data_IF_797217712957
#
_entry.id   IF_797217712957
#
_cell.length_a   1.000
_cell.length_b   1.000
_cell.length_c   1.000
_cell.angle_alpha   90.00
_cell.angle_beta   90.00
_cell.angle_gamma   90.00
#
_symmetry.space_group_name_H-M   'P 1'
#
loop_
_entity.id
_entity.type
_entity.pdbx_description
1 polymer ?
#
# COMPACT_ATOMS: atom_id res chain seq x y z
N UNK A 1 28.24 -46.15 49.83
CA UNK A 1 27.02 -45.38 51.02
C UNK A 1 26.74 -44.05 49.77
N UNK A 2 27.59 -44.18 48.16
CA UNK A 2 27.41 -43.17 46.89
C UNK A 2 25.73 -43.40 46.25
N UNK A 3 25.21 -44.96 46.82
CA UNK A 3 24.38 -45.47 45.88
C UNK A 3 22.40 -44.70 45.98
N UNK A 4 22.90 -44.35 47.99
CA UNK A 4 21.39 -43.51 48.13
C UNK A 4 21.25 -42.21 47.53
N UNK A 5 22.60 -41.40 47.70
CA UNK A 5 22.03 -40.06 47.56
C UNK A 5 22.52 -39.43 45.50
N UNK A 6 22.48 -40.94 45.01
CA UNK A 6 22.43 -41.36 43.67
C UNK A 6 20.70 -41.36 43.38
N UNK A 7 20.45 -42.44 43.86
CA UNK A 7 18.79 -42.88 43.62
C UNK A 7 17.78 -41.36 44.25
N UNK A 8 18.02 -40.63 45.59
CA UNK A 8 17.22 -39.95 45.51
C UNK A 8 17.40 -38.53 44.47
N UNK A 9 18.20 -38.29 44.07
CA UNK A 9 18.81 -36.81 42.68
C UNK A 9 17.83 -37.50 42.26
N UNK A 10 17.40 -38.41 41.51
CA UNK A 10 16.98 -39.44 40.36
C UNK A 10 15.54 -39.40 40.62
N UNK A 11 15.13 -39.89 41.74
CA UNK A 11 13.80 -39.40 42.06
C UNK A 11 12.87 -38.12 42.29
N UNK A 12 13.72 -37.31 42.93
CA UNK A 12 13.45 -36.01 42.85
C UNK A 12 13.47 -35.22 41.06
N UNK A 13 14.36 -35.67 40.40
CA UNK A 13 14.30 -35.51 38.95
C UNK A 13 12.78 -35.38 38.26
N UNK A 14 12.50 -37.26 38.49
CA UNK A 14 11.79 -37.66 37.71
C UNK A 14 10.31 -36.75 38.05
N UNK A 15 10.12 -36.90 39.29
CA UNK A 15 9.25 -35.69 40.10
C UNK A 15 9.26 -34.53 39.87
N UNK A 16 10.34 -33.90 39.72
CA UNK A 16 10.08 -32.93 38.80
C UNK A 16 9.90 -32.37 37.65
N UNK A 17 9.67 -33.00 36.83
CA UNK A 17 9.63 -33.62 35.47
C UNK A 17 8.20 -33.40 35.34
N UNK A 18 7.68 -34.27 36.41
CA UNK A 18 5.97 -34.90 36.16
C UNK A 18 5.55 -33.22 36.80
N UNK A 19 5.89 -32.62 37.80
CA UNK A 19 5.75 -31.55 38.23
C UNK A 19 5.38 -30.33 37.22
N UNK A 20 6.49 -30.42 36.61
CA UNK A 20 6.67 -29.41 35.63
C UNK A 20 5.45 -29.23 34.50
N UNK A 21 5.92 -30.82 33.78
CA UNK A 21 4.63 -31.31 32.82
C UNK A 21 2.83 -30.92 33.14
N UNK A 22 2.57 -31.20 34.50
CA UNK A 22 1.22 -30.54 35.12
C UNK A 22 1.32 -29.45 34.76
N UNK A 23 2.15 -28.40 35.04
CA UNK A 23 1.94 -26.93 35.58
C UNK A 23 1.80 -26.13 33.64
N UNK A 24 2.96 -26.84 33.02
CA UNK A 24 2.66 -26.49 31.32
C UNK A 24 1.55 -27.07 30.52
N UNK A 25 0.90 -27.00 31.44
CA UNK A 25 -1.16 -27.49 30.57
C UNK A 25 -1.71 -26.77 31.29
N UNK A 26 -2.69 -26.42 30.45
CA UNK A 26 -4.42 -26.01 30.24
C UNK A 26 -4.70 -24.67 31.26
N UNK A 27 -5.34 -24.75 32.23
CA UNK A 27 -5.65 -23.39 32.94
C UNK A 27 -4.38 -23.22 33.51
N UNK A 28 -3.64 -24.39 34.44
CA UNK A 28 -2.18 -23.47 35.28
C UNK A 28 -1.04 -23.18 34.35
N UNK A 29 -1.07 -23.42 32.65
CA UNK A 29 -0.27 -22.67 32.01
C UNK A 29 -0.70 -21.59 31.65
N UNK A 30 -1.90 -21.30 31.14
CA UNK A 30 -2.76 -20.20 31.23
C UNK A 30 -2.52 -18.96 32.30
N UNK A 31 -2.48 -19.72 33.27
CA UNK A 31 -2.41 -18.65 34.48
C UNK A 31 -1.19 -17.76 34.53
N UNK A 32 -0.23 -19.30 34.51
CA UNK A 32 1.28 -18.85 34.61
C UNK A 32 1.87 -17.99 33.68
N UNK A 33 0.99 -17.73 32.02
CA UNK A 33 1.55 -17.17 31.17
C UNK A 33 0.89 -15.66 32.05
N UNK A 34 -0.28 -15.73 31.99
CA UNK A 34 -0.93 -14.44 32.33
C UNK A 34 -0.09 -13.68 33.28
N UNK A 35 0.62 -14.13 34.53
CA UNK A 35 1.22 -13.76 35.53
C UNK A 35 2.56 -13.03 34.55
N UNK A 36 2.78 -13.85 33.95
CA UNK A 36 4.16 -13.57 33.28
C UNK A 36 4.29 -12.26 32.56
N UNK A 37 3.22 -12.03 31.67
CA UNK A 37 2.96 -10.90 30.55
C UNK A 37 2.80 -9.69 31.62
N UNK A 38 1.87 -10.08 33.02
CA UNK A 38 1.48 -8.77 33.96
C UNK A 38 2.51 -8.25 33.98
N UNK A 39 3.82 -9.65 34.84
CA UNK A 39 4.75 -8.69 35.24
C UNK A 39 5.41 -7.74 34.33
N UNK A 40 5.69 -8.49 33.00
CA UNK A 40 7.21 -8.05 32.31
C UNK A 40 6.21 -7.02 31.52
N UNK A 41 5.23 -6.85 31.41
CA UNK A 41 4.64 -5.54 31.53
C UNK A 41 4.43 -3.72 32.15
N UNK A 42 4.50 -4.51 33.79
CA UNK A 42 4.55 -3.76 34.46
C UNK A 42 6.00 -3.35 34.87
N UNK A 43 7.75 -4.12 34.61
CA UNK A 43 8.74 -4.16 34.33
C UNK A 43 8.85 -3.00 33.19
N UNK A 44 8.16 -2.98 32.05
CA UNK A 44 8.26 -2.30 30.84
C UNK A 44 7.98 -1.07 31.09
N UNK A 45 7.59 -0.39 31.68
CA UNK A 45 7.26 0.85 32.45
C UNK A 45 8.44 1.24 32.90
N UNK A 46 9.63 0.97 33.71
CA UNK A 46 10.46 1.13 33.92
C UNK A 46 11.86 1.77 32.92
N UNK A 47 11.61 0.51 31.60
CA UNK A 47 12.47 0.20 30.89
C UNK A 47 12.41 1.53 29.52
N UNK A 48 13.34 2.00 29.30
CA UNK A 48 13.30 2.98 28.09
C UNK A 48 13.69 1.96 26.46
N UNK A 49 12.93 2.33 25.71
CA UNK A 49 13.25 1.50 24.21
C UNK A 49 14.87 1.77 24.04
N UNK A 50 15.55 2.98 24.09
CA UNK A 50 17.02 3.24 23.90
C UNK A 50 18.43 2.30 25.20
N UNK A 51 17.20 1.52 26.32
CA UNK A 51 18.33 0.61 26.77
C UNK A 51 18.00 -0.79 26.41
N UNK A 52 16.71 -1.07 25.80
CA UNK A 52 16.17 -2.67 25.25
C UNK A 52 17.31 -2.80 24.10
N UNK A 53 17.47 -1.34 22.96
CA UNK A 53 17.98 -1.37 21.60
C UNK A 53 18.71 -0.33 21.71
N UNK A 54 18.85 0.20 19.93
CA UNK A 54 20.12 0.71 19.34
C UNK A 54 19.13 1.03 18.14
N UNK A 55 19.04 2.49 17.73
CA UNK A 55 18.89 2.54 15.93
C UNK A 55 19.79 1.87 15.24
N UNK A 56 21.00 1.76 15.55
CA UNK A 56 22.33 0.72 14.66
C UNK A 56 21.55 -0.61 14.79
N UNK A 57 21.35 -1.10 15.77
CA UNK A 57 20.76 -2.42 15.96
C UNK A 57 19.67 -2.90 15.41
N UNK A 58 18.54 -1.79 15.32
CA UNK A 58 17.57 -2.08 14.31
C UNK A 58 18.02 -2.19 12.95
N UNK A 59 18.66 -0.83 12.64
CA UNK A 59 18.93 -1.06 11.04
C UNK A 59 19.79 -2.20 10.67
N UNK A 60 20.30 -2.69 11.37
CA UNK A 60 21.40 -3.97 11.33
C UNK A 60 20.36 -5.45 10.75
N UNK A 61 18.96 -5.09 11.44
CA UNK A 61 17.73 -6.10 11.56
C UNK A 61 17.37 -6.09 10.04
N UNK A 62 16.91 -4.88 9.90
CA UNK A 62 16.64 -4.42 8.75
C UNK A 62 17.54 -4.98 6.95
N UNK A 63 19.13 -4.29 7.63
CA UNK A 63 19.95 -4.84 6.93
C UNK A 63 19.42 -6.12 6.44
N UNK A 64 19.57 -7.21 7.51
CA UNK A 64 20.16 -8.96 7.29
C UNK A 64 18.76 -9.59 6.83
N UNK A 65 17.75 -8.58 7.30
CA UNK A 65 15.99 -9.47 6.66
C UNK A 65 15.69 -8.86 5.87
N UNK A 66 15.44 -7.55 5.65
CA UNK A 66 14.65 -6.64 4.35
C UNK A 66 15.59 -6.87 3.35
N UNK A 67 16.79 -6.15 3.24
CA UNK A 67 17.90 -5.85 2.27
C UNK A 67 18.52 -7.10 1.78
N UNK A 68 18.94 -7.88 2.44
CA UNK A 68 20.13 -8.96 2.35
C UNK A 68 19.23 -10.41 1.97
N UNK A 69 18.39 -10.60 3.04
CA UNK A 69 18.01 -12.17 2.96
C UNK A 69 17.07 -12.50 1.35
N UNK A 70 17.89 -13.43 0.79
CA UNK A 70 17.24 -14.24 -0.68
C UNK A 70 15.77 -14.73 -0.06
N UNK A 71 14.76 -14.46 -1.00
CA UNK A 71 13.51 -15.16 -0.57
C UNK A 71 13.05 -16.11 -1.82
N UNK A 72 13.05 -17.31 -1.25
CA UNK A 72 13.10 -18.58 -1.96
C UNK A 72 12.31 -18.68 -3.46
N UNK A 73 12.51 -18.66 -4.20
CA UNK A 73 11.82 -18.49 -5.62
C UNK A 73 10.75 -18.99 -5.52
N UNK A 74 9.77 -19.62 -4.55
CA UNK A 74 8.18 -19.90 -4.13
C UNK A 74 7.83 -18.88 -3.70
N UNK A 75 8.20 -18.02 -3.45
CA UNK A 75 7.00 -16.83 -2.90
C UNK A 75 6.75 -15.93 -3.71
N UNK A 76 7.16 -15.63 -4.39
CA UNK A 76 6.09 -14.82 -6.15
C UNK A 76 5.26 -15.35 -6.45
N UNK A 77 5.35 -17.31 -6.28
CA UNK A 77 4.24 -17.61 -6.91
C UNK A 77 3.30 -18.24 -6.28
N UNK A 78 3.39 -18.21 -4.78
CA UNK A 78 2.81 -18.74 -3.82
C UNK A 78 1.80 -16.96 -3.43
N UNK A 79 2.61 -15.68 -3.69
CA UNK A 79 1.53 -14.40 -3.59
C UNK A 79 0.63 -14.19 -4.73
N UNK A 80 1.60 -14.87 -6.00
CA UNK A 80 0.02 -14.92 -7.35
C UNK A 80 -0.91 -15.51 -6.89
N UNK A 81 -0.87 -17.07 -6.25
CA UNK A 81 -1.97 -17.91 -6.37
C UNK A 81 -3.09 -17.34 -5.04
N UNK A 82 -1.96 -16.65 -3.97
CA UNK A 82 -3.07 -16.40 -2.79
C UNK A 82 -3.92 -15.19 -3.72
N UNK A 83 -2.96 -14.23 -4.21
CA UNK A 83 -4.02 -12.76 -5.37
C UNK A 83 -4.74 -13.64 -5.74
N UNK A 84 -4.71 -14.76 -6.34
CA UNK A 84 -5.97 -15.30 -7.60
C UNK A 84 -7.05 -16.02 -6.65
N UNK A 85 -6.77 -16.28 -5.71
CA UNK A 85 -7.39 -16.75 -4.58
C UNK A 85 -8.49 -15.55 -3.89
N UNK A 86 -8.04 -14.54 -3.54
CA UNK A 86 -8.54 -13.56 -3.33
C UNK A 86 -9.77 -12.75 -4.31
N UNK A 87 -9.33 -12.94 -5.49
CA UNK A 87 -10.37 -11.94 -6.32
C UNK A 87 -11.37 -13.42 -6.85
N UNK A 88 -11.01 -14.54 -6.63
CA UNK A 88 -11.90 -15.67 -6.72
C UNK A 88 -12.87 -15.94 -5.98
N UNK A 89 -12.62 -14.82 -4.65
CA UNK A 89 -13.42 -15.51 -3.35
C UNK A 89 -14.78 -15.00 -3.56
N UNK A 90 -15.92 -15.63 -3.05
CA UNK A 90 -17.20 -15.08 -2.42
C UNK A 90 -17.61 -13.99 -2.47
N UNK A 91 -17.34 -13.73 -1.37
CA UNK A 91 -16.69 -12.46 -0.81
C UNK A 91 -16.83 -11.23 -1.56
N UNK A 92 -16.01 -11.13 -2.70
CA UNK A 92 -16.01 -10.34 -3.88
C UNK A 92 -17.37 -10.00 -4.24
N UNK A 93 -18.42 -10.63 -4.95
CA UNK A 93 -19.32 -10.63 -5.37
C UNK A 93 -20.86 -10.02 -4.29
N UNK A 94 -20.57 -10.16 -2.84
CA UNK A 94 -21.55 -9.94 -1.99
C UNK A 94 -21.20 -8.66 -1.44
N UNK A 95 -19.84 -8.36 -1.83
CA UNK A 95 -19.08 -6.69 -0.88
C UNK A 95 -19.10 -5.81 -1.98
N UNK A 96 -20.01 -4.35 -1.13
CA UNK A 96 -19.81 -3.15 -1.93
C UNK A 96 -18.86 -2.40 -1.86
N UNK A 97 -18.76 -1.42 -2.99
CA UNK A 97 -17.78 -0.43 -2.27
C UNK A 97 -18.00 0.43 -1.07
N UNK A 98 -18.90 1.03 -1.52
CA UNK A 98 -19.31 1.55 -0.15
C UNK A 98 -19.45 1.13 1.62
N UNK A 99 -19.12 -0.03 1.55
CA UNK A 99 -18.84 -1.29 2.58
C UNK A 99 -17.57 -0.90 3.12
N UNK A 100 -16.54 -0.78 2.24
CA UNK A 100 -15.25 -0.78 1.95
C UNK A 100 -14.47 0.28 2.51
N UNK A 101 -14.38 1.08 1.78
CA UNK A 101 -14.70 2.83 1.94
C UNK A 101 -16.10 3.54 2.22
N UNK A 102 -15.80 4.26 3.38
CA UNK A 102 -17.02 5.54 3.67
C UNK A 102 -17.14 6.01 2.68
N UNK A 103 -18.59 7.38 2.66
CA UNK A 103 -18.55 8.07 1.66
C UNK A 103 -17.86 9.25 2.45
N UNK A 104 -17.85 9.53 3.65
CA UNK A 104 -16.72 10.16 4.73
C UNK A 104 -15.17 10.06 4.29
N UNK A 105 -15.11 8.98 3.84
CA UNK A 105 -13.21 8.76 3.86
C UNK A 105 -13.09 9.06 2.75
N UNK A 106 -13.56 8.82 1.75
CA UNK A 106 -13.51 8.97 -0.10
C UNK A 106 -13.66 10.86 0.08
N UNK A 107 -14.82 11.00 0.42
CA UNK A 107 -14.78 12.99 0.61
C UNK A 107 -13.26 13.20 1.22
N UNK A 108 -13.05 12.94 2.24
CA UNK A 108 -11.70 13.18 3.05
C UNK A 108 -10.52 12.98 2.27
N UNK A 109 -10.25 11.92 1.53
CA UNK A 109 -9.00 11.92 0.71
C UNK A 109 -8.94 12.61 -0.13
N UNK A 110 -10.40 13.13 -1.20
CA UNK A 110 -10.69 14.15 -1.99
C UNK A 110 -10.39 14.95 -1.57
N UNK A 111 -10.59 15.73 -0.74
CA UNK A 111 -10.35 16.67 -0.18
C UNK A 111 -9.27 17.67 0.08
N UNK A 112 -8.12 16.00 0.79
CA UNK A 112 -7.12 16.42 0.96
C UNK A 112 -5.92 16.18 -0.58
N UNK A 113 -6.23 15.95 -1.62
CA UNK A 113 -6.13 15.85 -2.80
C UNK A 113 -6.06 17.09 -3.50
N UNK A 114 -7.39 17.79 -3.46
CA UNK A 114 -7.74 18.81 -4.05
C UNK A 114 -7.00 19.83 -3.26
N UNK A 115 -6.53 20.04 -2.25
CA UNK A 115 -6.27 20.95 -1.33
C UNK A 115 -4.54 21.27 -1.69
N UNK A 116 -4.01 20.44 -2.74
CA UNK A 116 -2.95 20.56 -3.21
C UNK A 116 -2.60 21.21 -4.62
N UNK A 117 -3.55 22.64 -4.64
CA UNK A 117 -3.60 23.45 -5.75
C UNK A 117 -2.29 23.84 -7.03
N UNK A 118 -1.18 23.70 -6.01
CA UNK A 118 0.64 24.25 -6.95
C UNK A 118 0.61 23.06 -7.96
N UNK A 119 0.11 21.67 -6.96
CA UNK A 119 0.31 20.29 -8.14
C UNK A 119 -0.67 20.44 -9.14
N UNK A 120 -1.59 20.97 -8.85
CA UNK A 120 -2.66 21.07 -9.74
C UNK A 120 -2.41 22.07 -11.29
N UNK A 121 -2.06 23.06 -10.50
CA UNK A 121 -1.79 23.87 -11.70
C UNK A 121 -0.41 23.53 -12.54
N UNK A 122 0.18 22.78 -12.32
CA UNK A 122 1.71 22.44 -12.69
C UNK A 122 1.00 21.31 -14.04
N UNK A 123 0.42 20.41 -13.24
CA UNK A 123 -0.57 19.28 -14.26
C UNK A 123 -1.01 20.14 -15.15
N UNK A 124 -2.03 20.61 -15.31
CA UNK A 124 -2.57 21.35 -16.30
C UNK A 124 -1.29 22.26 -17.16
N UNK A 125 -0.56 23.32 -16.79
CA UNK A 125 0.31 23.77 -17.72
C UNK A 125 1.04 22.25 -18.76
N UNK A 126 1.28 21.43 -18.19
CA UNK A 126 2.31 20.00 -18.36
C UNK A 126 1.40 19.40 -19.65
N UNK A 127 -0.06 19.55 -18.94
CA UNK A 127 -0.84 18.74 -20.07
C UNK A 127 -1.16 19.92 -21.87
N UNK A 128 -1.41 21.03 -21.16
CA UNK A 128 -1.02 21.95 -22.06
C UNK A 128 0.11 22.25 -23.24
N UNK A 129 1.11 22.04 -22.52
CA UNK A 129 1.96 22.16 -23.25
C UNK A 129 2.56 20.84 -23.79
N UNK A 130 1.74 19.85 -23.55
CA UNK A 130 2.09 18.08 -24.28
C UNK A 130 1.73 18.35 -25.63
N UNK A 131 2.66 18.14 -26.76
CA UNK A 131 2.48 17.94 -28.53
C UNK A 131 1.35 17.05 -29.07
N UNK A 132 0.76 16.33 -28.23
CA UNK A 132 -0.07 15.62 -28.84
C UNK A 132 -1.66 16.49 -28.10
N UNK A 133 -1.37 17.34 -27.24
CA UNK A 133 -2.92 18.43 -27.02
C UNK A 133 -2.84 19.40 -28.06
N UNK A 134 -1.63 20.37 -28.40
CA UNK A 134 -1.37 21.04 -29.05
C UNK A 134 -1.91 20.61 -30.22
N UNK A 135 -1.53 19.48 -31.03
CA UNK A 135 -1.78 18.33 -32.22
C UNK A 135 -2.89 18.45 -32.09
N UNK A 136 -4.31 17.62 -31.08
CA UNK A 136 -5.46 17.96 -31.12
C UNK A 136 -5.79 19.40 -31.14
N UNK A 137 -6.01 20.18 -30.42
CA UNK A 137 -6.18 21.67 -30.44
C UNK A 137 -6.56 22.26 -31.98
N UNK A 138 -4.99 21.73 -32.55
CA UNK A 138 -5.22 22.37 -34.16
C UNK A 138 -5.59 21.63 -34.63
N UNK A 139 -5.78 20.28 -35.15
CA UNK A 139 -6.75 19.63 -35.75
C UNK A 139 -8.29 19.84 -35.52
N UNK A 140 -8.81 20.24 -34.27
CA UNK A 140 -10.12 20.26 -34.11
C UNK A 140 -10.63 21.78 -34.44
N UNK A 141 -9.56 22.60 -34.63
CA UNK A 141 -10.07 24.07 -34.62
C UNK A 141 -9.28 24.22 -36.75
N UNK A 142 -8.76 23.09 -36.82
CA UNK A 142 -8.95 23.69 -38.27
C UNK A 142 -9.76 22.64 -39.24
N UNK A 143 -10.64 21.70 -38.41
CA UNK A 143 -11.83 20.50 -39.46
C UNK A 143 -12.93 21.24 -38.96
N UNK A 144 -13.34 21.97 -37.77
CA UNK A 144 -14.39 22.91 -37.35
C UNK A 144 -14.23 24.30 -38.34
N UNK A 145 -13.01 24.83 -38.64
CA UNK A 145 -13.16 26.43 -39.79
C UNK A 145 -12.92 25.77 -41.49
N UNK A 146 -12.89 24.18 -41.79
CA UNK A 146 -13.09 23.62 -42.70
C UNK A 146 -14.51 23.42 -42.99
N UNK A 147 -15.21 22.48 -42.18
CA UNK A 147 -16.40 22.80 -42.00
C UNK A 147 -17.09 23.58 -41.93
N UNK A 148 -17.26 24.72 -41.14
CA UNK A 148 -17.81 25.53 -41.20
C UNK A 148 -18.05 26.57 -42.32
N UNK A 149 -16.34 26.73 -43.26
CA UNK A 149 -16.24 27.32 -44.74
C UNK A 149 -16.79 26.65 -45.55
N UNK A 150 -16.87 24.81 -45.67
CA UNK A 150 -17.72 24.33 -46.73
C UNK A 150 -19.05 23.88 -46.58
N UNK A 151 -19.41 23.32 -45.53
CA UNK A 151 -20.67 22.91 -45.01
C UNK A 151 -21.61 24.02 -44.64
N UNK A 152 -21.16 25.20 -44.16
CA UNK A 152 -22.13 26.61 -43.66
C UNK A 152 -22.06 27.81 -44.42
N UNK A 153 -21.59 27.58 -45.66
CA UNK A 153 -21.84 28.45 -47.44
C UNK A 153 -21.54 29.63 -47.33
N UNK A 154 -20.71 30.27 -46.49
CA UNK A 154 -20.72 31.48 -45.96
C UNK A 154 -19.77 31.87 -47.80
N UNK A 155 -20.34 31.77 -48.81
CA UNK A 155 -20.01 32.06 -49.77
C UNK A 155 -21.31 32.79 -50.29
N UNK A 156 -22.31 32.34 -49.39
CA UNK A 156 -24.34 33.11 -50.33
C UNK A 156 -24.28 34.32 -49.35
N UNK A 157 -24.09 34.60 -48.50
CA UNK A 157 -24.60 35.75 -47.73
C UNK A 157 -24.26 37.12 -48.49
N UNK A 158 -24.92 37.40 -49.46
CA UNK A 158 -25.10 38.76 -50.29
C UNK A 158 -25.36 39.97 -49.36
N UNK A 159 -24.65 40.94 -49.63
CA UNK A 159 -25.06 42.06 -48.55
C UNK A 159 -25.50 43.11 -49.51
N UNK A 160 -26.83 43.68 -49.07
CA UNK A 160 -27.73 44.53 -49.49
C UNK A 160 -27.28 45.91 -49.84
N UNK A 161 -27.27 46.18 -51.17
CA UNK A 161 -26.49 47.59 -51.88
C UNK A 161 -26.07 47.58 -52.32
N UNK A 162 -25.12 46.47 -53.14
CA UNK A 162 -24.36 46.24 -54.12
C UNK A 162 -24.82 46.02 -55.69
N UNK A 163 -25.21 47.25 -56.23
CA UNK A 163 -25.88 46.78 -57.71
C UNK A 163 -24.49 46.99 -58.74
N UNK A 164 -24.25 45.83 -59.61
CA UNK A 164 -23.58 45.70 -60.31
C UNK A 164 -21.79 45.08 -60.35
N UNK A 165 -22.04 43.15 -59.82
CA UNK A 165 -21.12 42.49 -60.62
C UNK A 165 -21.54 41.23 -61.32
N UNK A 166 -22.78 41.55 -61.51
CA UNK A 166 -23.77 40.43 -62.65
C UNK A 166 -23.17 40.06 -63.67
N UNK A 167 -22.40 40.61 -64.46
CA UNK A 167 -21.64 39.72 -65.80
C UNK A 167 -20.31 39.56 -65.75
N UNK A 168 -19.61 39.09 -64.33
CA UNK A 168 -18.10 38.59 -64.08
C UNK A 168 -18.48 36.81 -64.04
N UNK A 169 -19.75 36.24 -63.77
CA UNK A 169 -20.59 35.07 -63.17
C UNK A 169 -20.18 34.03 -64.21
N UNK A 170 -19.64 34.25 -65.44
CA UNK A 170 -20.04 33.10 -66.39
C UNK A 170 -18.78 32.26 -67.03
N UNK A 171 -17.56 33.01 -66.43
CA UNK A 171 -16.18 32.60 -66.71
C UNK A 171 -15.63 32.02 -65.09
N UNK A 172 -16.19 31.82 -64.02
CA UNK A 172 -15.87 31.34 -63.19
C UNK A 172 -16.65 30.36 -62.18
N UNK A 173 -17.62 29.86 -63.15
CA UNK A 173 -18.70 28.61 -62.74
C UNK A 173 -18.19 27.36 -62.98
N UNK A 174 -16.78 27.06 -63.13
CA UNK A 174 -16.51 25.85 -64.10
C UNK A 174 -15.19 25.30 -63.67
N UNK A 175 -14.11 26.08 -63.18
CA UNK A 175 -13.31 25.96 -62.03
C UNK A 175 -13.49 26.00 -61.01
N UNK A 176 -13.23 25.02 -59.94
CA UNK A 176 -12.63 24.58 -58.87
C UNK A 176 -10.97 25.58 -59.56
N UNK A 177 -10.40 26.99 -58.81
CA UNK A 177 -9.60 27.21 -59.25
C UNK A 177 -8.40 26.43 -58.54
N UNK A 178 -7.34 25.90 -59.49
CA UNK A 178 -6.69 24.98 -59.38
C UNK A 178 -5.19 25.91 -58.45
N UNK A 179 -5.15 25.83 -57.20
CA UNK A 179 -4.55 26.62 -56.34
C UNK A 179 -5.48 27.57 -54.76
N UNK A 180 -6.80 27.27 -54.95
CA UNK A 180 -7.73 27.85 -54.10
C UNK A 180 -7.42 26.91 -53.17
N UNK A 181 -7.43 25.33 -53.14
CA UNK A 181 -7.32 24.49 -51.72
C UNK A 181 -5.71 24.71 -50.81
N UNK A 182 -4.79 24.59 -51.80
CA UNK A 182 -3.69 24.74 -51.77
C UNK A 182 -3.37 25.91 -50.69
N UNK A 183 -3.62 27.19 -51.06
CA UNK A 183 -3.31 28.47 -50.97
C UNK A 183 -4.06 29.08 -50.06
N UNK A 184 -5.05 28.31 -49.28
CA UNK A 184 -6.07 28.36 -48.49
C UNK A 184 -6.19 27.70 -47.40
N UNK A 185 -5.55 26.38 -47.49
CA UNK A 185 -5.16 25.33 -46.77
C UNK A 185 -3.69 26.23 -45.80
N UNK A 186 -3.14 26.54 -46.60
CA UNK A 186 -1.55 27.42 -46.22
C UNK A 186 -1.86 28.44 -45.20
N UNK A 187 -2.88 29.31 -45.57
CA UNK A 187 -2.93 30.43 -44.75
C UNK A 187 -3.87 29.71 -43.64
N UNK A 188 -4.62 28.86 -43.38
CA UNK A 188 -5.81 28.45 -42.37
C UNK A 188 -4.60 27.81 -41.45
N UNK A 189 -3.16 27.26 -41.65
CA UNK A 189 -2.76 26.61 -41.43
C UNK A 189 -0.95 27.64 -40.67
N UNK A 190 -1.29 28.81 -41.41
CA UNK A 190 -0.41 30.01 -41.05
C UNK A 190 -1.32 30.63 -40.22
N UNK A 191 -2.20 30.89 -40.06
CA UNK A 191 -2.97 31.57 -39.27
C UNK A 191 -3.47 30.67 -37.67
N UNK A 192 -2.95 29.71 -38.06
CA UNK A 192 -3.43 28.59 -36.71
C UNK A 192 -2.33 28.04 -35.91
N UNK A 193 -1.15 28.17 -36.43
CA UNK A 193 0.35 28.06 -36.46
C UNK A 193 0.51 29.48 -35.34
N UNK A 194 0.25 30.77 -35.68
CA UNK A 194 0.27 31.81 -35.49
C UNK A 194 -0.92 32.00 -34.08
N UNK A 195 -1.56 31.70 -33.96
CA UNK A 195 -3.12 31.09 -32.97
C UNK A 195 -3.20 30.35 -32.22
N UNK A 196 -2.29 28.99 -32.66
CA UNK A 196 -2.22 28.28 -31.66
C UNK A 196 -1.99 28.52 -30.06
N UNK A 197 -0.91 29.07 -29.78
CA UNK A 197 -0.58 29.46 -28.49
C UNK A 197 -1.59 30.47 -27.46
N UNK A 198 -1.71 31.67 -28.30
CA UNK A 198 -3.17 31.61 -27.44
C UNK A 198 -4.40 31.06 -27.09
N UNK A 199 -4.48 29.92 -28.36
CA UNK A 199 -5.88 28.97 -28.18
C UNK A 199 -5.30 27.66 -27.07
N UNK A 200 -4.08 27.35 -26.78
CA UNK A 200 -3.68 26.51 -25.78
C UNK A 200 -3.90 27.52 -24.09
N UNK A 201 -3.56 28.52 -24.27
CA UNK A 201 -3.11 29.44 -23.31
C UNK A 201 -4.56 30.23 -22.76
N UNK A 202 -5.48 29.92 -23.75
CA UNK A 202 -7.25 30.10 -22.96
C UNK A 202 -7.75 28.87 -22.53
N UNK A 203 -7.37 27.66 -23.30
CA UNK A 203 -7.52 25.87 -22.93
C UNK A 203 -7.68 26.01 -21.45
N UNK A 204 -6.04 26.69 -21.22
CA UNK A 204 -5.32 26.54 -20.16
C UNK A 204 -6.19 27.38 -19.12
N UNK A 205 -6.79 28.46 -18.90
CA UNK A 205 -7.48 29.39 -18.26
C UNK A 205 -8.84 28.84 -17.96
N UNK A 206 -9.06 28.44 -19.20
CA UNK A 206 -10.35 27.69 -18.85
C UNK A 206 -10.19 26.17 -18.36
N UNK A 207 -9.28 25.31 -18.16
CA UNK A 207 -9.29 24.44 -17.21
C UNK A 207 -8.70 24.78 -16.03
N UNK A 208 -8.17 25.99 -15.75
CA UNK A 208 -8.19 26.66 -14.22
C UNK A 208 -9.63 26.93 -13.73
N UNK A 209 -10.44 27.16 -14.25
CA UNK A 209 -11.80 28.37 -14.01
C UNK A 209 -13.06 26.74 -14.14
N UNK A 210 -12.67 25.53 -14.58
CA UNK A 210 -13.30 24.51 -15.19
C UNK A 210 -13.07 23.29 -13.70
N UNK A 211 -11.97 23.17 -13.53
CA UNK A 211 -11.31 22.46 -12.60
C UNK A 211 -11.19 23.10 -11.53
N UNK A 212 -12.26 23.60 -10.63
CA UNK A 212 -12.08 24.40 -9.16
C UNK A 212 -12.12 23.05 -8.44
N UNK A 213 -11.86 23.48 -7.01
CA UNK A 213 -12.18 21.97 -5.98
C UNK A 213 -13.49 21.82 -5.74
N UNK A 214 -14.39 23.02 -6.05
CA UNK A 214 -15.49 22.18 -5.86
C UNK A 214 -16.22 21.58 -7.15
N UNK A 215 -15.74 22.03 -8.68
CA UNK A 215 -16.33 21.10 -9.69
C UNK A 215 -15.55 19.97 -9.66
N UNK A 216 -14.81 19.85 -9.26
CA UNK A 216 -13.65 18.69 -9.00
C UNK A 216 -14.42 17.34 -8.05
N UNK A 217 -14.59 18.27 -7.01
CA UNK A 217 -15.50 17.72 -6.01
C UNK A 217 -16.90 16.91 -6.35
N UNK A 218 -17.82 17.93 -7.05
CA UNK A 218 -19.12 17.51 -7.58
C UNK A 218 -18.74 16.06 -8.17
N UNK A 219 -18.01 16.59 -9.16
CA UNK A 219 -17.52 15.30 -10.61
C UNK A 219 -16.86 13.66 -9.72
N UNK A 220 -15.94 14.45 -9.14
CA UNK A 220 -15.47 12.88 -8.02
C UNK A 220 -16.83 12.09 -7.63
N UNK A 221 -17.51 13.21 -6.89
CA UNK A 221 -18.28 12.48 -5.92
C UNK A 221 -20.08 11.90 -6.55
N UNK A 222 -19.80 12.41 -7.49
CA UNK A 222 -21.09 12.27 -8.78
C UNK A 222 -20.82 10.69 -9.36
N UNK A 223 -19.01 10.59 -9.79
CA UNK A 223 -18.55 8.89 -9.90
C UNK A 223 -18.85 8.17 -8.43
N UNK A 224 -18.67 8.54 -7.56
CA UNK A 224 -18.65 7.83 -6.59
C UNK A 224 -19.87 7.24 -6.17
N UNK A 225 -20.85 8.22 -5.96
CA UNK A 225 -22.23 7.58 -5.73
C UNK A 225 -22.63 6.78 -7.05
N UNK A 226 -22.07 6.50 -8.58
CA UNK A 226 -22.60 5.75 -9.24
C UNK A 226 -21.81 4.21 -8.61
N UNK A 227 -20.73 4.19 -8.23
CA UNK A 227 -19.65 2.95 -7.71
C UNK A 227 -20.22 2.76 -6.35
N UNK A 228 -20.55 3.33 -5.57
CA UNK A 228 -20.54 2.78 -4.13
C UNK A 228 -21.44 2.12 -3.46
N UNK A 229 -22.40 1.47 -4.54
CA UNK A 229 -23.35 0.38 -4.66
C UNK A 229 -23.21 -1.09 -5.20
N UNK A 230 -21.99 -0.60 -5.73
CA UNK A 230 -21.49 -1.84 -7.32
C UNK A 230 -20.38 -2.51 -5.71
N UNK A 231 -20.52 -3.97 -6.44
CA UNK A 231 -20.15 -4.75 -5.86
C UNK A 231 -18.43 -5.17 -6.14
N UNK A 232 -17.57 -5.38 -5.22
CA UNK A 232 -15.88 -5.55 -6.21
C UNK A 232 -15.97 -6.44 -7.32
N UNK A 233 -16.79 -7.41 -7.57
CA UNK A 233 -16.99 -8.49 -8.77
C UNK A 233 -17.14 -7.42 -9.92
N UNK A 234 -18.19 -6.28 -9.77
CA UNK A 234 -18.87 -6.04 -10.48
C UNK A 234 -17.48 -5.01 -10.85
N UNK A 235 -16.92 -4.50 -10.23
CA UNK A 235 -15.61 -3.33 -10.26
C UNK A 235 -15.01 -3.62 -11.32
N UNK A 236 -14.44 -5.23 -11.32
CA UNK A 236 -13.42 -5.78 -11.64
C UNK A 236 -14.02 -6.47 -12.74
N UNK A 237 -14.77 -6.90 -13.10
CA UNK A 237 -15.33 -7.35 -14.72
C UNK A 237 -15.32 -5.81 -15.68
N UNK A 238 -15.09 -4.49 -14.96
CA UNK A 238 -15.00 -3.58 -15.86
C UNK A 238 -13.69 -3.14 -16.56
N UNK A 239 -12.72 -3.81 -15.71
CA UNK A 239 -11.01 -4.02 -15.52
C UNK A 239 -10.96 -4.69 -16.40
N UNK A 240 -11.30 -5.64 -17.36
CA UNK A 240 -10.94 -7.09 -18.33
C UNK A 240 -9.79 -8.18 -17.62
N UNK A 241 -9.68 -9.09 -18.52
CA UNK A 241 -8.86 -9.92 -17.73
C UNK A 241 -7.24 -9.47 -17.25
N UNK A 242 -7.81 -8.30 -16.27
CA UNK A 242 -6.61 -8.05 -15.83
C UNK A 242 -5.79 -9.20 -15.15
N UNK A 243 -4.79 -10.14 -15.47
CA UNK A 243 -3.52 -11.19 -14.93
C UNK A 243 -2.93 -10.00 -13.67
N UNK A 244 -3.59 -10.11 -12.58
CA UNK A 244 -2.84 -9.63 -11.50
C UNK A 244 -1.87 -10.64 -11.06
N UNK A 245 -1.64 -11.58 -11.30
CA UNK A 245 -0.36 -12.63 -10.97
C UNK A 245 0.50 -11.15 -12.08
N UNK A 246 0.31 -10.83 -12.72
CA UNK A 246 1.49 -10.79 -13.38
C UNK A 246 2.39 -9.27 -13.19
N UNK A 247 1.09 -8.59 -12.23
CA UNK A 247 1.25 -7.03 -11.73
C UNK A 247 2.28 -7.60 -10.04
N UNK A 248 1.57 -9.01 -9.69
CA UNK A 248 2.41 -9.16 -8.33
C UNK A 248 3.73 -9.30 -8.89
N UNK A 249 4.01 -10.00 -9.18
CA UNK A 249 5.32 -10.75 -10.35
C UNK A 249 6.40 -9.50 -10.45
N UNK A 250 5.53 -8.13 -11.24
CA UNK A 250 6.40 -6.90 -11.30
C UNK A 250 6.55 -6.12 -10.43
N UNK A 251 5.68 -6.40 -9.39
CA UNK A 251 5.84 -5.56 -8.17
C UNK A 251 6.89 -6.28 -7.53
N UNK A 252 6.93 -7.52 -6.98
CA UNK A 252 7.98 -8.75 -6.13
C UNK A 252 9.40 -8.22 -7.07
N UNK A 253 9.36 -8.41 -8.32
CA UNK A 253 11.30 -8.01 -9.02
C UNK A 253 11.14 -6.39 -9.11
N UNK A 254 10.07 -5.37 -8.48
CA UNK A 254 10.65 -4.18 -8.30
C UNK A 254 11.12 -3.69 -6.82
N UNK A 255 10.62 -4.70 -6.38
CA UNK A 255 10.90 -4.68 -4.44
C UNK A 255 12.46 -4.84 -4.30
N UNK A 256 12.87 -6.26 -5.13
CA UNK A 256 14.15 -6.84 -4.52
C UNK A 256 14.75 -6.06 -5.55
N UNK A 257 14.66 -4.90 -6.50
CA UNK A 257 15.72 -4.67 -6.66
C UNK A 257 15.55 -2.94 -5.78
N UNK A 258 14.48 -2.36 -5.98
CA UNK A 258 14.31 -1.29 -4.47
C UNK A 258 15.07 -1.48 -3.20
N UNK A 259 14.91 -2.17 -2.82
CA UNK A 259 15.42 -2.47 -1.01
C UNK A 259 16.96 -2.48 -1.07
N UNK A 260 17.54 -2.87 -2.00
CA UNK A 260 19.44 -2.82 -1.83
C UNK A 260 19.48 -1.68 -3.10
N UNK A 261 18.60 -0.70 -2.97
CA UNK A 261 19.26 0.71 -3.20
C UNK A 261 19.43 1.46 -1.98
N UNK A 262 20.56 2.57 -2.27
CA UNK A 262 20.94 3.57 -1.24
C UNK A 262 19.36 4.77 -0.61
N UNK A 263 18.78 4.50 -2.01
CA UNK A 263 17.61 5.28 -1.41
C UNK A 263 16.63 4.57 -0.08
N UNK A 264 16.33 3.37 -0.22
CA UNK A 264 15.66 2.50 0.52
C UNK A 264 16.30 2.60 2.02
N UNK A 265 17.79 2.42 1.86
CA UNK A 265 18.64 2.67 2.66
C UNK A 265 18.34 3.33 3.47
N UNK A 266 18.21 4.77 2.86
CA UNK A 266 18.50 6.29 3.56
C UNK A 266 16.89 6.42 4.30
N UNK A 267 16.35 6.13 3.53
CA UNK A 267 14.34 6.41 3.97
C UNK A 267 14.33 5.14 5.61
N UNK A 268 14.95 3.74 5.40
CA UNK A 268 14.69 3.34 6.08
C UNK A 268 15.43 4.17 7.84
N UNK A 269 16.87 4.33 7.41
CA UNK A 269 17.82 4.88 8.44
C UNK A 269 16.92 6.17 9.30
N UNK A 270 16.35 6.89 8.04
CA UNK A 270 15.78 8.24 8.65
C UNK A 270 14.28 8.11 9.59
N UNK A 271 13.64 6.99 9.30
CA UNK A 271 12.22 6.25 9.91
C UNK A 271 12.73 6.04 11.10
N UNK A 272 14.26 5.14 11.08
CA UNK A 272 14.67 4.31 12.76
C UNK A 272 14.38 5.76 13.25
N UNK A 273 15.82 6.55 13.03
CA UNK A 273 16.33 7.65 13.77
C UNK A 273 15.43 8.50 14.44
N UNK A 274 14.35 8.89 13.84
CA UNK A 274 13.50 9.44 14.09
C UNK A 274 12.55 8.78 15.03
N UNK A 275 12.36 7.24 15.22
CA UNK A 275 11.82 6.77 16.14
C UNK A 275 12.13 6.81 17.11
N UNK A 276 13.56 6.54 17.37
CA UNK A 276 14.41 7.04 18.37
C UNK A 276 14.44 8.58 18.85
N UNK A 277 14.15 8.92 18.31
CA UNK A 277 14.20 10.48 19.04
C UNK A 277 12.64 10.61 19.50
N UNK A 278 11.44 10.06 19.24
CA UNK A 278 10.19 10.01 19.54
C UNK A 278 10.56 9.16 21.46
N UNK A 279 10.70 8.22 21.25
CA UNK A 279 10.27 7.16 21.81
C UNK A 279 11.86 6.50 22.59
N UNK A 280 12.59 7.08 22.21
CA UNK A 280 14.07 6.33 22.73
C UNK A 280 14.18 6.24 24.55
N UNK A 281 13.97 7.38 24.97
CA UNK A 281 13.87 8.13 26.52
C UNK A 281 12.54 7.69 27.15
N UNK A 282 11.91 7.12 26.39
CA UNK A 282 10.37 6.56 26.56
C UNK A 282 10.38 5.29 27.43
N UNK A 283 9.82 5.10 28.29
CA UNK A 283 9.00 3.28 28.46
C UNK A 283 8.89 2.54 27.20
N UNK A 284 8.89 1.65 27.00
CA UNK A 284 8.90 1.07 25.94
C UNK A 284 7.68 0.18 25.89
N UNK A 285 6.32 0.83 26.92
CA UNK A 285 5.20 0.41 26.65
C UNK A 285 4.02 1.37 26.11
N UNK A 286 4.75 2.58 26.25
CA UNK A 286 4.53 3.60 25.61
C UNK A 286 4.90 3.38 24.22
N UNK A 287 5.12 3.24 23.34
CA UNK A 287 5.42 2.69 22.24
C UNK A 287 4.63 1.65 21.66
N UNK A 288 4.60 0.24 22.75
CA UNK A 288 3.64 -0.86 22.58
C UNK A 288 2.29 -0.30 23.17
N UNK A 289 1.61 0.83 23.48
CA UNK A 289 0.50 0.71 23.35
C UNK A 289 0.34 1.81 22.29
N UNK A 290 0.88 2.58 21.83
CA UNK A 290 0.50 3.47 20.91
C UNK A 290 0.26 2.44 19.47
N UNK A 291 0.96 1.19 19.30
CA UNK A 291 0.86 0.45 18.30
C UNK A 291 -0.56 -0.37 18.59
N UNK A 292 -1.07 -0.14 19.76
CA UNK A 292 -2.33 -1.51 20.11
C UNK A 292 -2.07 -2.41 20.51
N UNK A 293 -0.62 -3.09 20.70
CA UNK A 293 -0.14 -3.95 21.75
C UNK A 293 -0.56 -3.94 23.30
N UNK A 294 -1.37 -4.12 23.43
CA UNK A 294 -2.12 -4.26 25.06
C UNK A 294 -1.79 -5.36 25.35
N UNK A 295 -2.08 -5.95 27.14
CA UNK A 295 -1.80 -7.06 27.36
C UNK A 295 -3.00 -8.29 27.24
N UNK A 296 -4.30 -7.33 27.08
CA UNK A 296 -5.49 -7.98 26.35
C UNK A 296 -5.64 -8.69 24.66
N UNK A 297 -5.05 -7.91 23.92
CA UNK A 297 -4.66 -8.13 22.79
C UNK A 297 -3.45 -9.51 23.14
N UNK A 298 -2.88 -9.52 24.02
CA UNK A 298 -0.75 -10.01 24.14
C UNK A 298 -1.97 -11.86 24.39
N UNK A 299 -2.55 -11.48 25.82
CA UNK A 299 -3.73 -12.94 26.11
C UNK A 299 -4.60 -13.45 25.19
N UNK A 300 -5.28 -12.78 24.13
CA UNK A 300 -6.28 -13.40 23.03
C UNK A 300 -5.11 -13.92 22.15
N UNK A 301 -4.21 -13.26 21.78
CA UNK A 301 -3.45 -14.27 21.10
C UNK A 301 -2.19 -15.70 21.56
N UNK A 302 -2.28 -15.40 22.73
CA UNK A 302 -1.99 -16.62 23.29
C UNK A 302 -2.63 -17.91 23.94
N UNK A 303 -3.87 -17.09 23.83
CA UNK A 303 -5.12 -18.37 24.17
C UNK A 303 -5.51 -18.78 23.03
N UNK A 304 -5.73 -18.19 21.20
CA UNK A 304 -5.78 -18.29 20.30
C UNK A 304 -4.38 -19.50 19.83
N UNK A 305 -3.40 -19.28 19.75
CA UNK A 305 -1.78 -19.87 19.16
C UNK A 305 -1.05 -20.48 20.27
N UNK A 306 -0.68 -19.71 21.13
CA UNK A 306 0.37 -20.11 22.03
C UNK A 306 -0.53 -21.79 22.74
N UNK A 307 -1.42 -21.59 23.39
CA UNK A 307 -1.63 -22.62 24.00
C UNK A 307 -1.99 -23.95 22.97
N UNK A 308 -2.51 -23.91 22.19
CA UNK A 308 -2.98 -25.55 21.52
C UNK A 308 -1.49 -25.73 20.59
N UNK A 309 -0.48 -25.14 20.31
CA UNK A 309 0.68 -25.25 19.99
C UNK A 309 1.26 -25.88 21.03
N UNK A 310 1.20 -25.28 22.33
CA UNK A 310 1.92 -26.32 23.16
C UNK A 310 1.52 -27.49 23.74
N UNK A 311 0.17 -27.68 23.59
CA UNK A 311 -1.10 -29.06 23.94
C UNK A 311 -0.20 -29.72 22.58
N UNK A 312 -0.70 -29.26 21.46
CA UNK A 312 0.46 -30.31 20.43
C UNK A 312 1.59 -31.07 20.62
N UNK A 313 3.01 -29.98 20.54
CA UNK A 313 3.90 -29.74 21.43
C UNK A 313 4.45 -30.78 22.52
N UNK A 314 3.22 -31.23 23.66
CA UNK A 314 3.20 -31.64 24.38
C UNK A 314 2.70 -33.28 24.42
N UNK A 315 1.73 -33.44 23.89
CA UNK A 315 1.46 -34.58 23.07
C UNK A 315 2.22 -35.71 22.28
N UNK A 316 3.17 -34.68 21.01
CA UNK A 316 4.45 -35.10 20.90
C UNK A 316 5.31 -35.30 21.69
N UNK A 317 5.40 -35.40 23.02
CA UNK A 317 6.78 -35.30 23.50
C UNK A 317 7.69 -34.67 24.06
N UNK A 318 7.71 -33.48 22.96
CA UNK A 318 8.93 -32.54 23.05
C UNK A 318 8.71 -31.52 24.07
N UNK A 319 7.89 -31.38 24.77
CA UNK A 319 8.08 -30.60 26.10
C UNK A 319 8.43 -31.29 27.27
N UNK A 320 7.78 -32.70 27.25
CA UNK A 320 8.73 -33.63 28.21
C UNK A 320 10.15 -33.73 28.09
N UNK A 321 10.54 -33.67 26.79
CA UNK A 321 12.13 -34.08 26.41
C UNK A 321 13.02 -32.47 26.83
N UNK A 322 12.09 -31.78 26.08
CA UNK A 322 12.73 -30.11 26.49
C UNK A 322 13.00 -29.87 28.47
N UNK A 323 11.66 -29.89 29.25
CA UNK A 323 11.69 -30.14 30.60
C UNK A 323 13.09 -31.01 30.98
N UNK A 324 12.67 -32.44 30.55
CA UNK A 324 14.11 -33.54 30.80
C UNK A 324 15.76 -32.62 30.46
N UNK A 325 15.76 -32.05 29.47
CA UNK A 325 16.91 -31.57 29.20
C UNK A 325 17.47 -30.60 30.00
N UNK A 326 16.69 -29.87 30.31
CA UNK A 326 16.70 -28.27 30.92
C UNK A 326 17.14 -28.74 32.53
N UNK A 327 16.54 -29.71 33.12
CA UNK A 327 16.98 -29.99 34.21
C UNK A 327 17.85 -30.83 35.20
N UNK A 328 17.79 -31.73 33.94
CA UNK A 328 18.90 -32.60 34.06
C UNK A 328 20.26 -32.66 34.05
N UNK A 329 20.49 -31.49 34.28
CA UNK A 329 22.24 -30.65 34.42
C UNK A 329 22.16 -30.12 35.58
N UNK A 330 21.12 -29.69 36.26
CA UNK A 330 21.03 -30.07 37.89
C UNK A 330 20.82 -31.25 38.90
N UNK A 331 20.26 -32.04 38.79
CA UNK A 331 20.24 -33.16 39.36
C UNK A 331 21.38 -34.48 39.24
N UNK A 332 22.25 -33.49 38.20
CA UNK A 332 23.69 -34.41 37.67
C UNK A 332 24.31 -33.79 38.44
N UNK A 333 24.42 -32.45 39.06
CA UNK A 333 25.65 -32.09 39.34
C UNK A 333 26.20 -32.42 40.40
N UNK A 334 27.34 -32.21 40.44
CA UNK A 334 27.87 -32.84 42.27
C UNK A 334 27.40 -31.80 43.39
N UNK A 335 27.33 -30.56 42.99
CA UNK A 335 26.50 -29.66 44.17
C UNK A 335 25.08 -30.13 44.44
N UNK A 336 24.48 -30.88 43.82
CA UNK A 336 23.08 -31.28 44.13
C UNK A 336 23.62 -32.82 44.83
N UNK A 337 24.01 -33.41 43.91
CA UNK A 337 24.85 -34.68 44.82
C UNK A 337 25.20 -34.44 46.13
N UNK A 338 25.81 -33.78 46.74
CA UNK A 338 26.38 -33.26 47.74
C UNK A 338 25.36 -33.07 48.66
N UNK A 339 24.58 -32.48 48.13
CA UNK A 339 23.53 -31.88 49.24
C UNK A 339 22.39 -33.15 50.10
N UNK A 340 22.68 -34.07 48.56
CA UNK A 340 21.73 -34.99 48.82
C UNK A 340 22.79 -36.49 49.27
N UNK A 341 23.32 -36.19 49.64
CA UNK A 341 24.62 -37.45 50.70
C UNK A 341 24.34 -37.26 51.95
N UNK A 342 23.76 -38.37 52.33
CA UNK A 342 23.38 -38.09 54.24
C UNK A 342 24.35 -37.74 54.62
N UNK A 343 24.29 -36.69 55.77
CA UNK A 343 25.14 -36.56 57.02
C UNK A 343 25.67 -37.99 57.52
N UNK A 344 26.95 -38.14 57.64
CA UNK A 344 27.42 -39.97 58.56
C UNK A 344 27.41 -39.51 59.82
#
# INVERSE_FOLDING_TARGET
MTQSGTDVANALFEQHVKYEMSALKGAKLRKFLEKEVTELLSHAESVTLSRLTSAEQVMGVIQRIVVDMELDSGIPELAAEMATEVLNASVQADTTLGEIISREQATGFLEETLSLRQQRERVIAEIMAHPVYQELVSNVVYAGLVNYLYEDNLITKSVPGVGSVMKFGKKMANKAVPGLDETFERRIKAWLSDSLPGLIAKSEQFLHRALTEDELRDTVMAAWVSLEDRTIAELHEGLGDIELQEYVVLGYEFWLQFRKTAYFEGCARSVVEHLFVKYGDRPIVDLLNDVGVTRDVIMAEIDAYVLPVIDVLREEGYVEALVRRRLSGFYKSAAARKILEPEG
#
